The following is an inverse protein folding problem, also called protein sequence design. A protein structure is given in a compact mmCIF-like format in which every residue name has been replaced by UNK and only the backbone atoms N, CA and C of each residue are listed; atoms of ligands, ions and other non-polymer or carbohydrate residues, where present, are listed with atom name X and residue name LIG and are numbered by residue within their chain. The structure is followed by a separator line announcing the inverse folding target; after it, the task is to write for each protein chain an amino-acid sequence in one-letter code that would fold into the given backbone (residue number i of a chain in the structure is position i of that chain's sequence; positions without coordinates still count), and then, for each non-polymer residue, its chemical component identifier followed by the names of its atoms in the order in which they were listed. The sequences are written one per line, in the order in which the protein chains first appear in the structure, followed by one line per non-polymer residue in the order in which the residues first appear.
data_IF_988436101109
#
_entry.id   IF_988436101109
#
_cell.length_a   1.000
_cell.length_b   1.000
_cell.length_c   1.000
_cell.angle_alpha   90.00
_cell.angle_beta   90.00
_cell.angle_gamma   90.00
#
_symmetry.space_group_name_H-M   'P 1'
#
loop_
_entity.id
_entity.type
_entity.pdbx_description
1 polymer ?
#
# COMPACT_ATOMS: atom_id res chain seq x y z
N UNK A 1 15.80 -10.68 6.40
CA UNK A 1 14.48 -10.87 6.64
C UNK A 1 13.70 -9.96 6.19
N UNK A 2 12.46 -10.99 5.88
CA UNK A 2 11.26 -9.81 5.54
C UNK A 2 10.17 -10.59 5.82
N UNK A 3 8.71 -9.99 6.34
CA UNK A 3 7.82 -10.56 6.98
C UNK A 3 6.78 -9.83 6.67
N UNK A 4 6.16 -10.38 5.98
CA UNK A 4 4.46 -9.54 5.47
C UNK A 4 3.28 -10.42 5.90
N UNK A 5 2.21 -9.66 6.25
CA UNK A 5 0.97 -10.16 7.18
C UNK A 5 0.27 -9.46 6.14
N UNK A 6 -1.22 -9.86 5.53
CA UNK A 6 -2.37 -9.42 4.21
C UNK A 6 -3.43 -10.31 5.39
N UNK A 7 -4.26 -9.37 4.96
CA UNK A 7 -5.73 -9.66 5.71
C UNK A 7 -6.80 -8.51 4.93
N UNK A 8 -8.13 -9.11 5.12
CA UNK A 8 -8.95 -8.46 4.45
C UNK A 8 -10.65 -8.94 4.82
N UNK A 9 -11.23 -8.15 5.68
CA UNK A 9 -12.52 -8.33 6.35
C UNK A 9 -13.68 -7.77 5.29
N UNK A 10 -14.49 -8.17 5.24
CA UNK A 10 -15.83 -7.72 4.40
C UNK A 10 -16.87 -8.09 4.74
N UNK A 11 -18.11 -7.00 4.71
CA UNK A 11 -19.55 -7.45 4.64
C UNK A 11 -20.02 -7.11 3.70
N UNK A 12 -21.32 -8.00 3.12
CA UNK A 12 -22.14 -7.75 1.88
C UNK A 12 -23.39 -7.77 2.50
N UNK A 13 -24.51 -6.64 1.81
CA UNK A 13 -25.49 -6.71 2.26
C UNK A 13 -26.44 -6.27 1.04
N UNK A 14 -27.42 -7.03 0.97
CA UNK A 14 -28.63 -6.97 -0.13
C UNK A 14 -29.64 -5.48 0.48
N UNK A 15 -29.60 -4.74 -0.15
CA UNK A 15 -30.55 -3.79 1.02
C UNK A 15 -31.54 -3.93 0.04
N UNK A 16 -31.86 -3.51 -1.45
CA UNK A 16 -33.01 -3.81 -2.32
C UNK A 16 -32.64 -4.67 -3.39
N UNK A 17 -34.09 -4.63 -4.17
CA UNK A 17 -34.04 -5.91 -5.36
C UNK A 17 -32.67 -5.21 -6.43
N UNK A 18 -31.88 -5.75 -6.66
CA UNK A 18 -30.99 -5.27 -7.72
C UNK A 18 -29.53 -4.60 -7.08
N UNK A 19 -29.78 -4.30 -5.61
CA UNK A 19 -29.00 -3.20 -4.89
C UNK A 19 -27.58 -3.89 -3.94
N UNK A 20 -26.62 -4.06 -3.88
CA UNK A 20 -25.54 -4.30 -2.93
C UNK A 20 -24.80 -3.90 -2.79
N UNK A 21 -24.51 -3.48 -1.22
CA UNK A 21 -23.66 -2.56 -0.55
C UNK A 21 -22.34 -3.87 -0.10
N UNK A 22 -21.42 -3.41 -0.33
CA UNK A 22 -20.11 -3.98 0.42
C UNK A 22 -19.26 -2.83 0.83
N UNK A 23 -19.16 -3.52 2.15
CA UNK A 23 -17.70 -2.58 2.93
C UNK A 23 -16.51 -3.62 2.78
N UNK A 24 -15.65 -3.39 2.85
CA UNK A 24 -14.28 -3.89 3.49
C UNK A 24 -13.14 -3.36 3.98
N UNK A 25 -12.38 -4.22 4.71
CA UNK A 25 -11.60 -3.01 5.42
C UNK A 25 -10.24 -4.50 4.87
N UNK A 26 -8.89 -3.71 4.59
CA UNK A 26 -7.78 -4.78 4.07
C UNK A 26 -6.35 -3.77 5.20
N UNK A 27 -5.78 -4.27 5.52
CA UNK A 27 -4.38 -4.34 6.14
C UNK A 27 -2.76 -5.33 5.47
N UNK A 28 -2.02 -4.53 5.36
CA UNK A 28 -0.99 -5.25 5.02
C UNK A 28 0.05 -4.63 5.76
N UNK A 29 0.22 -5.09 6.73
CA UNK A 29 2.04 -5.19 7.53
C UNK A 29 3.08 -6.02 7.20
N UNK A 30 4.12 -4.65 6.60
CA UNK A 30 5.77 -5.09 6.33
C UNK A 30 6.51 -4.94 7.37
N UNK A 31 7.13 -5.69 7.72
CA UNK A 31 8.79 -5.75 8.34
C UNK A 31 9.73 -6.22 7.89
N UNK A 32 10.75 -5.21 7.60
CA UNK A 32 12.14 -5.62 7.10
C UNK A 32 13.19 -5.51 7.85
N UNK A 33 14.20 -6.61 8.14
CA UNK A 33 15.28 -6.36 8.71
C UNK A 33 16.45 -6.86 7.87
N UNK A 34 17.88 -6.38 7.63
CA UNK A 34 18.57 -6.21 6.99
C UNK A 34 19.78 -5.85 7.95
N UNK A 35 20.50 -6.90 8.49
CA UNK A 35 21.70 -7.27 9.37
C UNK A 35 22.95 -7.08 8.36
N UNK A 36 24.26 -6.63 8.23
CA UNK A 36 25.08 -6.74 7.53
C UNK A 36 26.67 -6.68 8.24
N UNK A 37 27.83 -7.61 7.99
CA UNK A 37 28.96 -7.34 8.72
C UNK A 37 30.14 -7.22 7.34
N UNK A 38 30.79 -6.32 7.59
CA UNK A 38 31.95 -6.45 6.51
C UNK A 38 33.21 -7.03 7.60
N UNK A 39 33.94 -7.49 7.56
CA UNK A 39 35.07 -7.66 8.36
C UNK A 39 36.56 -6.60 7.82
N UNK A 40 37.15 -6.45 8.57
CA UNK A 40 38.56 -5.67 8.49
C UNK A 40 39.24 -5.69 7.01
N UNK A 41 39.50 -7.21 6.64
CA UNK A 41 40.03 -7.67 5.52
C UNK A 41 39.75 -7.50 4.32
N UNK A 42 38.48 -7.04 4.22
CA UNK A 42 37.81 -6.32 3.05
C UNK A 42 37.56 -5.11 3.18
N UNK A 43 37.74 -4.56 3.90
CA UNK A 43 37.91 -2.34 3.94
C UNK A 43 39.14 -2.27 3.37
N UNK A 44 39.07 -1.05 2.71
CA UNK A 44 40.31 -0.51 2.92
C UNK A 44 41.25 0.24 3.77
N UNK A 45 40.20 0.52 4.75
CA UNK A 45 40.97 1.03 6.07
C UNK A 45 41.19 0.57 7.10
N UNK A 46 41.11 -1.05 6.72
CA UNK A 46 41.51 -2.03 7.65
C UNK A 46 40.46 -2.18 8.57
N UNK A 47 39.29 -1.43 8.94
CA UNK A 47 38.32 -1.35 10.14
C UNK A 47 37.06 -2.30 9.49
N UNK A 48 36.44 -3.10 10.79
CA UNK A 48 35.83 -4.05 10.80
C UNK A 48 34.04 -3.03 10.59
N UNK A 49 33.25 -3.08 9.78
CA UNK A 49 31.95 -2.48 9.90
C UNK A 49 30.57 -3.25 10.00
N UNK A 50 29.46 -2.63 10.51
CA UNK A 50 28.20 -3.34 10.32
C UNK A 50 27.15 -2.21 10.57
N UNK A 51 26.23 -3.29 9.65
CA UNK A 51 25.16 -2.10 9.70
C UNK A 51 23.75 -3.37 9.54
N UNK A 52 22.60 -2.04 10.56
CA UNK A 52 21.44 -2.83 10.74
C UNK A 52 20.04 -1.95 9.95
N UNK A 53 19.29 -2.50 9.36
CA UNK A 53 18.28 -1.58 8.82
C UNK A 53 16.98 -2.42 9.24
N UNK A 54 16.02 -1.58 9.83
CA UNK A 54 14.80 -2.00 10.04
C UNK A 54 13.71 -0.98 9.07
N UNK A 55 12.61 -1.69 8.45
CA UNK A 55 11.80 -1.31 7.75
C UNK A 55 10.56 -1.72 8.38
N UNK A 56 9.59 -1.06 8.60
CA UNK A 56 8.18 -0.71 8.89
C UNK A 56 7.45 -0.53 8.25
N UNK A 57 6.60 -1.19 6.80
CA UNK A 57 5.39 -0.49 5.92
C UNK A 57 4.25 -0.73 6.74
N UNK A 58 3.17 -0.21 7.16
CA UNK A 58 1.92 -0.75 7.26
C UNK A 58 0.69 0.23 5.85
N UNK A 59 -0.13 -0.35 5.51
CA UNK A 59 -0.76 0.21 4.93
C UNK A 59 -2.77 -0.28 5.47
N UNK A 60 -4.12 0.38 5.03
CA UNK A 60 -5.31 0.08 5.38
C UNK A 60 -5.94 0.93 4.19
N UNK A 61 -6.65 -0.37 3.88
CA UNK A 61 -7.56 0.28 2.41
C UNK A 61 -9.05 -0.11 2.87
N UNK A 62 -9.99 0.98 3.38
CA UNK A 62 -10.85 0.63 3.10
C UNK A 62 -12.18 1.30 2.14
N UNK A 63 -12.80 -0.01 1.53
CA UNK A 63 -13.45 0.60 0.51
C UNK A 63 -15.29 0.46 0.65
N UNK A 64 -15.79 0.80 -0.03
CA UNK A 64 -17.35 0.96 0.33
C UNK A 64 -17.68 0.88 -1.15
N UNK A 65 -18.47 0.41 -1.66
CA UNK A 65 -19.23 0.10 -2.84
C UNK A 65 -20.74 -0.33 -3.22
N UNK A 66 -21.29 0.38 -3.55
CA UNK A 66 -22.61 0.09 -4.23
C UNK A 66 -22.78 -0.65 -5.47
N UNK A 67 -23.34 -2.05 -5.60
CA UNK A 67 -23.47 -2.40 -6.93
C UNK A 67 -25.06 -2.44 -6.98
N UNK A 68 -25.44 -2.14 -8.25
CA UNK A 68 -27.04 -2.53 -8.73
C UNK A 68 -27.03 -3.01 -9.79
N UNK A 69 -27.73 -4.02 -9.88
CA UNK A 69 -27.90 -5.36 -11.46
C UNK A 69 -29.73 -5.30 -11.86
N UNK A 70 -29.60 -4.86 -12.65
CA UNK A 70 -31.05 -4.80 -12.77
C UNK A 70 -31.07 -4.86 -14.35
N UNK A 71 -31.85 -6.12 -14.61
CA UNK A 71 -32.98 -6.72 -16.11
C UNK A 71 -34.16 -6.16 -16.30
N UNK A 72 -34.50 -5.18 -17.06
CA UNK A 72 -35.49 -4.87 -17.51
C UNK A 72 -36.31 -5.45 -18.57
N UNK A 73 -35.78 -6.04 -19.27
CA UNK A 73 -36.19 -6.97 -20.19
C UNK A 73 -34.95 -8.14 -20.84
N UNK A 74 -35.15 -8.94 -21.28
CA UNK A 74 -33.93 -9.54 -22.39
C UNK A 74 -33.42 -8.95 -23.26
N UNK A 75 -33.85 -7.65 -23.55
CA UNK A 75 -32.90 -6.96 -24.53
C UNK A 75 -32.40 -5.38 -23.25
N UNK A 76 -32.63 -5.41 -22.13
CA UNK A 76 -32.28 -4.10 -21.67
C UNK A 76 -31.38 -4.84 -20.43
N UNK A 77 -29.90 -4.88 -19.98
CA UNK A 77 -29.78 -5.08 -18.95
C UNK A 77 -28.65 -4.08 -18.37
N UNK A 78 -28.49 -3.78 -17.47
CA UNK A 78 -27.87 -2.38 -16.33
C UNK A 78 -27.40 -2.77 -15.30
N UNK A 79 -26.00 -2.78 -15.47
CA UNK A 79 -25.05 -2.77 -14.25
C UNK A 79 -24.55 -1.69 -14.00
N UNK A 80 -24.46 -1.23 -12.58
CA UNK A 80 -23.60 -0.18 -12.41
C UNK A 80 -22.87 -0.30 -10.90
N UNK A 81 -21.88 0.08 -10.85
CA UNK A 81 -20.99 0.18 -9.31
C UNK A 81 -20.69 1.70 -8.98
N UNK A 82 -20.82 2.09 -8.08
CA UNK A 82 -20.53 3.40 -7.05
C UNK A 82 -19.79 3.44 -5.75
N UNK A 83 -18.64 3.75 -5.64
CA UNK A 83 -17.69 3.26 -4.79
C UNK A 83 -16.58 4.44 -4.38
N UNK A 84 -16.55 4.33 -3.10
CA UNK A 84 -15.32 5.51 -2.24
C UNK A 84 -14.40 4.79 -1.61
N UNK A 85 -12.93 4.75 -1.77
CA UNK A 85 -11.95 4.41 -0.96
C UNK A 85 -10.83 5.38 -0.57
N UNK A 86 -11.00 4.86 0.80
CA UNK A 86 -9.61 5.76 1.68
C UNK A 86 -8.68 4.43 1.77
N UNK A 87 -7.12 5.40 1.32
CA UNK A 87 -6.23 4.39 1.56
C UNK A 87 -5.17 5.42 2.42
N UNK A 88 -4.61 4.59 3.53
CA UNK A 88 -3.13 5.14 4.28
C UNK A 88 -2.37 4.10 4.63
N UNK A 89 -1.00 4.43 3.82
CA UNK A 89 -0.29 4.45 3.90
C UNK A 89 1.43 4.82 4.85
N UNK A 90 2.28 4.51 5.92
CA UNK A 90 2.67 4.66 7.09
C UNK A 90 4.03 3.76 6.24
N UNK A 91 4.85 4.32 6.36
CA UNK A 91 6.68 4.15 6.25
C UNK A 91 7.55 4.00 7.35
N UNK A 92 8.50 3.71 7.68
CA UNK A 92 9.37 4.20 9.01
C UNK A 92 10.79 2.91 8.59
N UNK A 93 11.62 3.51 8.88
CA UNK A 93 13.05 3.37 8.81
C UNK A 93 13.56 3.38 9.75
N UNK A 94 14.77 2.80 10.15
CA UNK A 94 15.96 3.16 11.13
C UNK A 94 16.87 2.50 10.64
N UNK A 95 18.27 3.06 10.23
CA UNK A 95 19.35 2.64 9.72
C UNK A 95 20.78 2.70 10.85
N UNK A 96 21.07 2.06 11.68
CA UNK A 96 22.46 2.28 11.78
C UNK A 96 23.95 1.77 11.58
N UNK A 97 24.81 2.26 11.74
CA UNK A 97 26.52 2.05 11.02
C UNK A 97 27.18 1.85 12.50
N UNK A 98 28.03 0.98 12.53
CA UNK A 98 29.21 0.67 13.25
C UNK A 98 30.25 0.27 13.00
N UNK A 99 31.10 0.80 13.79
CA UNK A 99 32.85 0.80 12.99
C UNK A 99 33.61 0.10 14.85
N UNK A 100 34.88 -0.58 13.90
CA UNK A 100 36.04 -0.86 14.93
C UNK A 100 35.18 -2.14 15.99
N UNK A 101 35.35 -2.96 15.27
CA UNK A 101 34.83 -4.13 15.91
C UNK A 101 36.30 -4.76 16.55
N UNK A 102 36.00 -5.69 17.53
CA UNK A 102 37.14 -6.20 18.62
C UNK A 102 37.62 -7.34 17.82
N UNK A 103 37.20 -7.91 16.94
CA UNK A 103 36.62 -9.47 16.43
C UNK A 103 36.14 -9.31 15.20
N UNK A 104 36.69 -10.26 14.16
CA UNK A 104 36.00 -10.19 12.53
C UNK A 104 35.24 -11.02 12.49
N UNK A 105 34.90 -12.26 13.75
CA UNK A 105 34.26 -13.12 13.37
C UNK A 105 33.41 -14.09 14.37
N UNK A 106 33.39 -13.28 15.78
CA UNK A 106 32.29 -13.61 16.50
C UNK A 106 31.53 -12.74 17.01
N UNK A 107 32.42 -11.57 17.16
CA UNK A 107 31.14 -10.50 17.93
C UNK A 107 30.59 -9.37 16.33
N UNK A 108 30.09 -10.16 15.53
CA UNK A 108 29.65 -9.15 14.46
C UNK A 108 28.39 -8.40 14.57
N UNK A 109 27.70 -8.41 15.82
CA UNK A 109 26.37 -7.74 15.66
C UNK A 109 26.58 -6.41 16.07
N UNK A 110 25.79 -5.46 15.99
CA UNK A 110 25.70 -3.46 15.78
C UNK A 110 26.41 -3.43 17.84
N UNK A 111 25.77 -4.11 18.47
CA UNK A 111 26.23 -3.74 20.35
C UNK A 111 27.67 -3.85 20.58
N UNK A 112 28.49 -4.28 19.80
CA UNK A 112 30.14 -4.93 19.47
C UNK A 112 30.93 -4.39 19.18
N UNK A 113 30.16 -2.89 18.21
CA UNK A 113 31.13 -1.88 17.60
C UNK A 113 31.32 -1.24 18.57
N UNK A 114 32.80 -0.40 18.43
CA UNK A 114 33.14 0.63 19.50
C UNK A 114 32.91 1.50 19.61
N UNK A 115 31.94 2.19 18.06
CA UNK A 115 31.13 3.23 17.79
C UNK A 115 30.18 3.14 16.79
N UNK A 116 29.19 4.04 17.10
CA UNK A 116 28.51 3.86 15.75
C UNK A 116 29.10 5.43 15.01
N UNK A 117 28.83 4.97 13.68
CA UNK A 117 29.92 5.85 12.93
C UNK A 117 28.42 6.69 12.12
N UNK A 118 27.38 6.26 12.31
CA UNK A 118 26.28 7.11 11.81
C UNK A 118 24.59 6.04 12.22
N UNK A 119 23.88 7.17 12.08
CA UNK A 119 22.41 6.52 12.16
C UNK A 119 21.60 7.41 11.73
N UNK A 120 20.60 6.98 11.48
CA UNK A 120 19.56 8.04 10.44
C UNK A 120 17.95 6.92 10.58
N UNK A 121 17.01 8.29 10.53
CA UNK A 121 15.41 7.25 10.58
C UNK A 121 14.82 7.68 9.56
N UNK A 122 13.99 7.41 9.08
CA UNK A 122 12.67 8.10 8.18
C UNK A 122 11.31 7.57 8.39
N UNK A 123 10.50 8.89 8.10
CA UNK A 123 9.16 8.48 8.38
C UNK A 123 8.83 9.05 7.29
N UNK A 124 7.60 8.40 6.59
CA UNK A 124 6.86 8.97 5.43
C UNK A 124 5.00 8.33 5.23
N UNK A 125 4.48 8.59 5.14
CA UNK A 125 2.84 8.75 5.59
C UNK A 125 2.13 9.48 4.13
N UNK A 126 0.96 8.67 3.35
CA UNK A 126 0.57 8.78 2.12
C UNK A 126 -0.88 8.50 2.26
N UNK A 127 -1.59 9.42 1.74
CA UNK A 127 -3.52 8.89 1.93
C UNK A 127 -3.77 9.26 0.50
N UNK A 128 -4.61 8.54 0.42
CA UNK A 128 -5.70 8.43 -1.03
C UNK A 128 -6.56 8.21 -0.96
N UNK A 129 -7.46 8.81 -1.07
CA UNK A 129 -8.99 9.09 -1.35
C UNK A 129 -9.82 8.72 -3.18
N UNK A 130 -10.33 8.23 -3.14
CA UNK A 130 -10.83 7.44 -4.42
C UNK A 130 -12.17 7.56 -4.73
N UNK A 131 -13.25 8.27 -5.32
CA UNK A 131 -14.27 7.95 -5.71
C UNK A 131 -14.65 7.60 -7.58
N UNK A 132 -15.42 6.84 -7.03
CA UNK A 132 -15.50 6.12 -8.56
C UNK A 132 -16.83 5.83 -8.82
N UNK A 133 -17.61 5.56 -10.78
CA UNK A 133 -18.91 5.26 -10.82
C UNK A 133 -18.31 4.53 -12.46
N UNK A 134 -18.93 3.13 -12.31
CA UNK A 134 -19.20 2.36 -13.59
C UNK A 134 -20.86 2.10 -14.46
N UNK A 135 -21.07 2.51 -15.86
CA UNK A 135 -22.25 1.84 -15.99
C UNK A 135 -21.62 0.99 -16.90
N UNK A 136 -22.39 -0.08 -16.82
CA UNK A 136 -22.54 -1.12 -18.45
C UNK A 136 -23.84 -1.12 -18.58
N UNK A 137 -23.96 -0.91 -20.01
CA UNK A 137 -25.39 -1.09 -20.26
C UNK A 137 -25.49 -2.01 -21.58
N UNK A 138 -25.93 -3.13 -21.27
CA UNK A 138 -26.35 -3.94 -22.72
C UNK A 138 -27.52 -4.01 -22.96
N UNK A 139 -27.56 -3.86 -25.00
CA UNK A 139 -28.59 -3.31 -25.75
C UNK A 139 -28.74 -4.75 -26.68
N UNK A 140 -30.38 -5.61 -26.79
CA UNK A 140 -30.54 -6.47 -27.46
C UNK A 140 -29.08 -7.85 -27.87
N UNK A 141 -28.57 -7.97 -26.42
CA UNK A 141 -27.56 -8.64 -26.40
C UNK A 141 -26.44 -8.45 -27.35
N UNK A 142 -26.89 -7.59 -28.17
CA UNK A 142 -25.86 -6.78 -29.39
C UNK A 142 -24.85 -6.04 -28.91
N UNK A 143 -25.45 -5.04 -28.63
CA UNK A 143 -24.78 -3.91 -28.12
C UNK A 143 -24.17 -3.34 -26.58
N UNK A 144 -22.84 -3.51 -26.53
CA UNK A 144 -22.48 -2.99 -24.86
C UNK A 144 -22.12 -1.64 -24.89
N UNK A 145 -22.13 -1.20 -23.78
CA UNK A 145 -22.15 0.67 -23.65
C UNK A 145 -21.40 0.24 -22.22
N UNK A 146 -20.42 1.25 -21.92
CA UNK A 146 -19.35 1.12 -20.91
C UNK A 146 -18.96 2.68 -20.53
N UNK A 147 -19.36 3.08 -19.37
CA UNK A 147 -19.15 4.13 -18.94
C UNK A 147 -18.18 4.34 -17.81
N UNK A 148 -17.06 5.18 -17.30
CA UNK A 148 -16.70 5.02 -16.08
C UNK A 148 -16.05 6.47 -15.93
N UNK A 149 -16.15 6.74 -14.92
CA UNK A 149 -15.59 7.75 -14.28
C UNK A 149 -15.32 7.49 -12.27
N UNK A 150 -13.67 8.31 -12.45
CA UNK A 150 -12.78 8.07 -11.44
C UNK A 150 -12.35 9.38 -10.81
N UNK A 151 -12.34 9.89 -9.67
CA UNK A 151 -11.90 10.99 -9.11
C UNK A 151 -10.54 10.42 -8.20
N UNK A 152 -9.71 11.02 -8.20
CA UNK A 152 -8.53 10.73 -7.30
C UNK A 152 -8.09 11.78 -6.77
N UNK A 153 -8.11 11.82 -4.96
CA UNK A 153 -7.35 13.01 -4.18
C UNK A 153 -6.25 12.21 -3.33
N UNK A 154 -4.50 13.16 -3.84
CA UNK A 154 -3.96 12.12 -3.38
C UNK A 154 -2.81 13.19 -2.43
N UNK A 155 -2.42 13.10 -1.49
CA UNK A 155 -1.88 13.42 -0.30
C UNK A 155 -0.60 13.84 -0.58
N UNK A 156 0.43 12.99 -1.55
CA UNK A 156 1.38 13.08 -1.99
C UNK A 156 1.39 14.36 -3.05
N UNK A 157 0.22 15.06 -3.51
CA UNK A 157 0.91 15.83 -4.61
C UNK A 157 0.56 17.16 -3.32
N UNK A 158 1.12 18.45 -4.23
CA UNK A 158 0.68 20.19 -3.79
C UNK A 158 -0.62 20.31 -3.22
N UNK A 159 -1.14 21.11 -2.64
CA UNK A 159 -2.56 21.48 -2.29
C UNK A 159 -3.09 21.70 -3.34
N UNK A 160 -2.97 22.53 -4.49
CA UNK A 160 -3.99 23.30 -5.75
C UNK A 160 -3.66 21.72 -6.63
N UNK A 161 -3.41 20.71 -6.88
CA UNK A 161 -2.89 19.52 -7.34
C UNK A 161 -3.41 18.56 -7.43
N UNK A 162 -3.97 18.43 -5.62
CA UNK A 162 -4.62 16.90 -4.94
C UNK A 162 -5.10 16.48 -5.39
N UNK A 163 -6.21 16.11 -6.61
CA UNK A 163 -7.38 16.04 -7.23
C UNK A 163 -7.02 16.09 -8.46
N UNK A 164 -7.52 14.58 -9.43
CA UNK A 164 -8.03 14.54 -10.67
C UNK A 164 -8.71 13.97 -10.74
N UNK A 165 -9.65 14.28 -12.38
CA UNK A 165 -10.88 13.79 -12.74
C UNK A 165 -10.05 12.56 -13.65
N UNK A 166 -11.19 11.47 -13.99
CA UNK A 166 -10.57 9.97 -15.27
C UNK A 166 -11.55 9.30 -15.62
N UNK A 167 -12.50 10.32 -17.09
CA UNK A 167 -13.20 9.15 -17.26
C UNK A 167 -12.68 8.61 -18.29
N UNK A 168 -13.75 7.49 -18.60
CA UNK A 168 -13.48 6.70 -20.13
C UNK A 168 -14.64 5.87 -20.41
N UNK A 169 -14.60 5.63 -21.59
CA UNK A 169 -15.42 4.98 -22.26
C UNK A 169 -15.17 3.72 -23.56
#
# INVERSE_FOLDING_TARGET
NIYRIMGTVYGEVDIWKGFRFRSSLSGNLQFTENNSFSPSFLSTRNEASGSEYHYKYSKTVFDNTLNYNYEFNKNHVLDAVAGVSFERGISRSTTMNGQTYPDNDIYTNLGSAASISSWGNGYNASGLFSSFARINYKLMERYLFTFTGRYDGSSMFGSNNRYGFFPSG
#
